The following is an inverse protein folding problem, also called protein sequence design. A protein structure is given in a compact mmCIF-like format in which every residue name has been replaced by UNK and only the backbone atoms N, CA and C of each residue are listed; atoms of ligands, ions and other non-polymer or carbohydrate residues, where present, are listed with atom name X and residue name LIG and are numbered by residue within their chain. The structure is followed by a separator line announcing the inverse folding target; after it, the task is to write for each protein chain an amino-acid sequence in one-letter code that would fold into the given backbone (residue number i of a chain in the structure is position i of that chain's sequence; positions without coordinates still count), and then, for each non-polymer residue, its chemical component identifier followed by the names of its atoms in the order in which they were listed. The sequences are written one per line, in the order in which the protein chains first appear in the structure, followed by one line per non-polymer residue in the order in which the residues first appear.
data_IF_814734897851
#
_entry.id   IF_814734897851
#
_cell.length_a   1.000
_cell.length_b   1.000
_cell.length_c   1.000
_cell.angle_alpha   90.00
_cell.angle_beta   90.00
_cell.angle_gamma   90.00
#
_symmetry.space_group_name_H-M   'P 1'
#
loop_
_entity.id
_entity.type
_entity.pdbx_description
1 polymer ?
#
# COMPACT_ATOMS: atom_id res chain seq x y z
N UNK A 1 -13.13 1.38 8.21
CA UNK A 1 -12.27 -0.06 8.86
C UNK A 1 -10.71 0.26 7.74
N UNK A 2 -9.60 0.05 8.26
CA UNK A 2 -8.23 0.24 8.24
C UNK A 2 -8.42 -1.23 7.14
N UNK A 3 -8.50 -2.29 7.51
CA UNK A 3 -8.55 -3.88 6.30
C UNK A 3 -9.16 -3.34 4.92
N UNK A 4 -10.17 -2.66 4.70
CA UNK A 4 -10.92 -2.31 3.55
C UNK A 4 -9.95 -1.42 2.96
N UNK A 5 -9.16 -0.56 3.10
CA UNK A 5 -8.18 0.22 2.31
C UNK A 5 -7.09 -0.24 2.12
N UNK A 6 -6.43 -1.02 3.20
CA UNK A 6 -5.13 -2.13 3.00
C UNK A 6 -5.66 -3.31 1.78
N UNK A 7 -7.06 -3.38 1.56
CA UNK A 7 -7.06 -4.52 0.34
C UNK A 7 -6.74 -4.15 -1.02
N UNK A 8 -7.72 -2.11 -0.76
CA UNK A 8 -7.87 -1.93 -2.30
C UNK A 8 -6.34 -1.38 -2.23
N UNK A 9 -5.45 -0.97 -1.48
CA UNK A 9 -4.16 -0.58 -1.80
C UNK A 9 -3.54 -2.06 -2.15
N UNK A 10 -3.57 -3.15 -2.04
CA UNK A 10 -3.13 -4.27 -2.66
C UNK A 10 -3.65 -4.53 -3.89
N UNK A 11 -4.41 -4.14 -3.98
CA UNK A 11 -5.10 -4.90 -5.50
C UNK A 11 -4.75 -3.75 -6.57
N UNK A 12 -4.64 -2.25 -6.24
CA UNK A 12 -4.24 -1.17 -7.34
C UNK A 12 -2.63 -1.39 -7.20
N UNK A 13 -1.49 -2.42 -6.75
CA UNK A 13 -0.22 -1.97 -6.38
C UNK A 13 -0.32 -3.36 -6.87
N UNK A 14 -0.72 -4.18 -7.32
CA UNK A 14 -0.39 -5.64 -7.17
C UNK A 14 0.22 -6.02 -6.21
N UNK A 15 0.39 -5.80 -5.24
CA UNK A 15 1.18 -5.66 -4.10
C UNK A 15 0.81 -7.13 -3.03
N UNK A 16 2.02 -7.90 -2.67
CA UNK A 16 1.45 -9.01 -2.03
C UNK A 16 1.33 -8.69 -0.07
N UNK A 17 0.61 -9.32 0.42
CA UNK A 17 -0.08 -8.79 1.46
C UNK A 17 1.17 -9.26 2.85
N UNK A 18 2.09 -9.80 2.43
CA UNK A 18 3.51 -10.75 3.22
C UNK A 18 4.58 -9.25 3.00
N UNK A 19 4.68 -8.91 2.05
CA UNK A 19 5.15 -7.82 1.36
C UNK A 19 5.33 -6.50 1.74
N UNK A 20 3.60 -6.43 1.82
CA UNK A 20 3.07 -5.02 2.79
C UNK A 20 3.67 -4.95 4.02
N UNK A 21 3.27 -6.01 4.52
CA UNK A 21 2.97 -5.92 6.34
C UNK A 21 4.35 -6.24 6.28
N UNK A 22 5.59 -6.50 5.96
CA UNK A 22 6.84 -6.30 6.24
C UNK A 22 7.39 -4.51 5.47
N UNK A 23 7.33 -4.01 4.69
CA UNK A 23 7.33 -2.75 4.29
C UNK A 23 6.33 -1.48 5.24
N UNK A 24 5.34 -1.62 5.88
CA UNK A 24 4.46 -0.74 6.13
C UNK A 24 4.42 -1.33 7.97
N UNK A 25 4.39 -1.99 8.16
CA UNK A 25 4.43 -2.62 9.90
C UNK A 25 5.46 -3.27 10.09
N UNK A 26 6.50 -3.50 9.72
CA UNK A 26 7.82 -4.28 10.27
C UNK A 26 7.46 -6.04 10.24
N UNK A 27 5.99 -6.10 9.80
CA UNK A 27 5.63 -7.31 10.43
C UNK A 27 4.65 -8.24 9.26
N UNK A 28 5.35 -9.28 8.82
CA UNK A 28 4.42 -10.00 7.35
C UNK A 28 3.31 -10.66 7.76
N UNK A 29 2.71 -10.91 9.15
CA UNK A 29 1.74 -10.89 8.94
C UNK A 29 0.47 -10.24 9.50
N UNK A 30 1.02 -8.99 9.15
CA UNK A 30 0.08 -8.09 9.64
C UNK A 30 -1.12 -7.75 8.66
N UNK A 31 -1.28 -8.09 7.45
CA UNK A 31 -2.84 -8.17 6.52
C UNK A 31 -3.43 -9.33 6.87
N UNK A 32 -2.68 -10.96 7.08
CA UNK A 32 -3.23 -11.55 8.00
C UNK A 32 -4.35 -11.77 8.96
N UNK A 33 -3.63 -10.97 10.00
CA UNK A 33 -4.11 -10.54 11.51
C UNK A 33 -5.44 -9.21 11.14
N UNK A 34 -5.07 -8.83 10.43
CA UNK A 34 -6.27 -7.67 10.13
C UNK A 34 -7.33 -8.40 9.74
N UNK A 35 -7.40 -9.42 8.71
CA UNK A 35 -8.16 -9.85 8.14
C UNK A 35 -8.98 -11.15 9.31
N UNK A 36 -8.23 -11.35 10.24
CA UNK A 36 -8.45 -12.41 11.47
C UNK A 36 -9.35 -11.92 12.41
N UNK A 37 -9.54 -9.90 12.05
CA UNK A 37 -9.82 -9.08 12.94
C UNK A 37 -9.14 -8.33 13.97
N UNK A 38 -8.05 -8.58 14.15
CA UNK A 38 -7.17 -7.63 14.68
C UNK A 38 -7.37 -6.48 14.72
N UNK A 39 -7.56 -6.00 16.10
CA UNK A 39 -7.61 -4.20 15.76
C UNK A 39 -6.14 -3.37 15.95
N UNK A 40 -5.39 -3.11 15.45
CA UNK A 40 -3.78 -2.04 15.40
C UNK A 40 -4.33 -1.11 16.48
N UNK A 41 -3.46 -0.86 16.87
CA UNK A 41 -3.11 0.68 17.82
C UNK A 41 -3.16 1.44 16.89
N UNK A 42 -3.53 2.97 17.73
CA UNK A 42 -3.13 3.95 16.39
C UNK A 42 -2.07 4.65 16.00
N UNK A 43 -0.89 3.90 16.58
CA UNK A 43 0.43 4.60 16.32
C UNK A 43 0.53 3.45 15.04
N UNK A 44 0.50 2.25 14.71
CA UNK A 44 0.36 1.52 13.99
C UNK A 44 -0.22 1.71 12.88
N UNK A 45 -1.75 2.12 13.23
CA UNK A 45 -2.94 2.76 12.30
C UNK A 45 -2.00 3.80 11.17
N UNK A 46 -1.40 5.11 12.19
CA UNK A 46 -1.14 6.19 11.44
C UNK A 46 0.30 6.00 10.61
N UNK A 47 1.05 5.01 11.13
CA UNK A 47 2.31 4.32 10.21
C UNK A 47 1.71 3.87 9.03
N UNK A 48 0.94 3.25 9.01
CA UNK A 48 0.26 2.40 7.91
C UNK A 48 -0.49 3.26 6.22
N UNK A 49 -1.47 4.08 7.36
CA UNK A 49 -1.92 5.29 6.53
C UNK A 49 -0.86 6.45 5.75
N UNK A 50 0.00 6.61 6.48
CA UNK A 50 1.17 7.30 5.95
C UNK A 50 2.06 7.01 5.10
N UNK A 51 2.29 5.48 5.45
CA UNK A 51 2.96 4.49 3.82
C UNK A 51 2.05 4.02 2.65
N UNK A 52 1.16 4.04 2.86
CA UNK A 52 0.23 4.01 2.31
C UNK A 52 -0.30 5.12 1.09
N UNK A 53 0.16 6.29 1.93
CA UNK A 53 -0.15 7.41 0.80
C UNK A 53 0.89 7.98 0.56
N UNK A 54 2.07 7.82 0.98
CA UNK A 54 3.60 7.89 0.70
C UNK A 54 4.14 7.08 -0.84
N UNK A 55 3.28 6.23 -0.62
CA UNK A 55 3.19 4.86 -1.84
C UNK A 55 2.57 5.28 -3.05
N UNK A 56 1.37 6.18 -2.83
CA UNK A 56 0.61 6.57 -3.88
C UNK A 56 1.10 7.86 -4.37
N UNK A 57 1.98 8.69 -4.01
CA UNK A 57 2.53 9.44 -3.84
C UNK A 57 3.30 9.17 -5.06
N UNK A 58 4.38 8.56 -4.55
CA UNK A 58 5.06 8.05 -5.54
C UNK A 58 5.11 7.05 -6.87
N UNK A 59 3.86 6.20 -6.77
CA UNK A 59 3.00 5.44 -7.88
C UNK A 59 2.21 6.83 -8.82
N UNK A 60 1.97 7.85 -8.54
CA UNK A 60 1.57 9.06 -8.91
C UNK A 60 2.47 9.66 -9.93
N UNK A 61 4.02 9.83 -9.24
CA UNK A 61 5.22 10.37 -10.12
C UNK A 61 5.39 9.12 -10.89
N UNK A 62 5.39 7.85 -11.00
CA UNK A 62 6.01 7.31 -12.10
C UNK A 62 4.88 7.24 -13.19
N UNK A 63 3.57 7.36 -13.00
CA UNK A 63 2.98 7.54 -14.21
C UNK A 63 3.07 8.92 -15.12
N UNK A 64 3.00 9.65 -14.15
CA UNK A 64 3.84 11.29 -15.51
C UNK A 64 4.65 10.93 -15.99
N UNK A 65 6.23 9.93 -16.07
CA UNK A 65 7.69 9.85 -16.39
C UNK A 65 7.32 8.59 -17.37
N UNK A 66 6.51 7.83 -17.61
CA UNK A 66 6.55 6.90 -18.33
C UNK A 66 5.86 7.23 -19.70
N UNK A 67 5.07 8.20 -19.97
CA UNK A 67 4.33 8.76 -21.21
C UNK A 67 4.65 9.45 -21.77
N UNK A 68 5.87 9.96 -22.10
CA UNK A 68 6.95 10.75 -23.33
C UNK A 68 7.75 9.54 -24.29
N UNK A 69 6.86 8.36 -24.80
CA UNK A 69 7.96 8.08 -26.10
C UNK A 69 6.44 7.15 -26.67
N UNK A 70 6.87 7.58 -28.13
CA UNK A 70 5.52 7.28 -29.06
C UNK A 70 4.73 7.74 -29.22
N UNK A 71 4.14 8.98 -29.73
CA UNK A 71 3.52 9.43 -31.41
C UNK A 71 4.75 10.13 -31.89
N UNK A 72 5.68 10.10 -32.59
CA UNK A 72 6.17 11.10 -34.15
C UNK A 72 5.24 10.04 -34.88
N UNK A 73 4.63 10.08 -36.14
CA UNK A 73 4.96 9.98 -37.46
C UNK A 73 3.50 10.14 -37.86
#
# INVERSE_FOLDING_TARGET
MLIRSVEKFLRRTDMAATKFGRLAASDPRFVLDLRQGRIPRTPVEQRIIGFMAGFEAAANQTETAHGETAHVQ
#
